data_IF_462081269348
#
_entry.id   IF_462081269348
#
_cell.length_a   1.000
_cell.length_b   1.000
_cell.length_c   1.000
_cell.angle_alpha   90.00
_cell.angle_beta   90.00
_cell.angle_gamma   90.00
#
_symmetry.space_group_name_H-M   'P 1'
#
loop_
_entity.id
_entity.type
_entity.pdbx_description
1 polymer ?
#
# COMPACT_ATOMS: atom_id res chain seq x y z
N UNK A 1 25.74 -12.89 -3.38
CA UNK A 1 24.48 -11.83 -2.08
C UNK A 1 23.48 -12.19 -3.14
N UNK A 2 21.88 -11.99 -2.77
CA UNK A 2 20.59 -12.09 -3.95
C UNK A 2 20.95 -10.71 -3.74
N UNK A 3 20.16 -9.61 -4.64
CA UNK A 3 19.77 -8.28 -4.95
C UNK A 3 18.82 -8.44 -4.19
N UNK A 4 18.14 -6.52 -4.03
CA UNK A 4 17.07 -6.65 -3.15
C UNK A 4 15.81 -6.96 -4.43
N UNK A 5 15.76 -6.73 -5.34
CA UNK A 5 14.45 -7.61 -6.68
C UNK A 5 14.70 -8.59 -6.30
N UNK A 6 16.05 -9.51 -6.42
CA UNK A 6 15.55 -10.61 -6.79
C UNK A 6 15.05 -11.19 -5.10
N UNK A 7 15.12 -10.63 -3.98
CA UNK A 7 14.28 -11.23 -2.18
C UNK A 7 12.97 -10.83 -2.84
N UNK A 8 12.78 -9.40 -3.44
CA UNK A 8 11.49 -9.46 -3.40
C UNK A 8 10.94 -10.30 -4.39
N UNK A 9 11.26 -10.25 -5.80
CA UNK A 9 10.71 -11.41 -6.85
C UNK A 9 10.58 -12.89 -6.63
N UNK A 10 11.92 -13.32 -5.48
CA UNK A 10 11.20 -14.36 -4.67
C UNK A 10 10.18 -14.70 -3.40
N UNK A 11 9.96 -13.79 -3.05
CA UNK A 11 9.15 -13.43 -1.99
C UNK A 11 7.69 -13.26 -2.54
N UNK A 12 7.48 -12.80 -3.70
CA UNK A 12 6.41 -12.53 -5.04
C UNK A 12 6.38 -14.04 -5.28
N UNK A 13 6.66 -14.74 -5.51
CA UNK A 13 6.66 -15.98 -5.73
C UNK A 13 6.10 -16.58 -4.67
N UNK A 14 6.72 -16.51 -3.91
CA UNK A 14 6.53 -17.90 -2.26
C UNK A 14 5.18 -17.37 -2.11
N UNK A 15 4.82 -15.99 -2.32
CA UNK A 15 3.17 -15.55 -2.01
C UNK A 15 2.09 -15.82 -2.90
N UNK A 16 2.56 -16.00 -4.33
CA UNK A 16 1.22 -16.51 -4.75
C UNK A 16 0.18 -17.96 -4.10
N UNK A 17 1.05 -18.93 -4.37
CA UNK A 17 0.05 -19.99 -3.41
C UNK A 17 -0.70 -19.10 -2.46
N UNK A 18 -0.31 -18.38 -1.58
CA UNK A 18 -0.87 -17.81 0.01
C UNK A 18 -2.52 -16.77 -1.08
N UNK A 19 -2.21 -16.31 -1.89
CA UNK A 19 -2.45 -14.94 -2.37
C UNK A 19 -4.08 -16.03 -2.98
N UNK A 20 -3.64 -17.22 -3.96
CA UNK A 20 -4.41 -18.10 -4.60
C UNK A 20 -5.53 -18.29 -3.26
N UNK A 21 -4.89 -19.67 -2.33
CA UNK A 21 -5.69 -20.13 -1.41
C UNK A 21 -7.12 -18.91 -0.83
N UNK A 22 -6.06 -17.69 -0.39
CA UNK A 22 -7.45 -17.11 0.42
C UNK A 22 -8.02 -16.36 -0.66
N UNK A 23 -7.70 -16.21 -2.19
CA UNK A 23 -8.63 -15.40 -3.30
C UNK A 23 -10.32 -16.50 -3.80
N UNK A 24 -9.77 -18.08 -3.55
CA UNK A 24 -10.56 -18.71 -3.80
C UNK A 24 -11.25 -19.42 -2.48
N UNK A 25 -11.44 -19.06 -1.43
CA UNK A 25 -11.89 -18.91 -0.60
C UNK A 25 -12.99 -18.24 0.25
N UNK A 26 -12.22 -17.02 -0.15
CA UNK A 26 -12.69 -15.26 0.41
C UNK A 26 -12.97 -14.16 -1.11
N UNK A 27 -13.23 -14.47 -1.57
CA UNK A 27 -13.24 -13.67 -3.00
C UNK A 27 -13.83 -12.21 -2.68
N UNK A 28 -14.92 -12.03 -1.68
CA UNK A 28 -15.42 -10.93 -1.33
C UNK A 28 -15.12 -10.08 -0.50
N UNK A 29 -13.84 -10.29 0.17
CA UNK A 29 -13.09 -9.49 1.24
C UNK A 29 -12.36 -8.32 0.74
N UNK A 30 -12.21 -7.00 1.51
CA UNK A 30 -11.62 -6.16 1.03
C UNK A 30 -10.43 -6.30 0.93
N UNK A 31 -9.14 -5.30 0.68
CA UNK A 31 -7.98 -5.68 0.69
C UNK A 31 -7.00 -5.63 2.00
N UNK A 32 -7.19 -5.02 2.79
CA UNK A 32 -6.92 -4.76 4.24
C UNK A 32 -7.48 -6.73 5.14
N UNK A 33 -8.36 -6.88 4.84
CA UNK A 33 -9.09 -8.29 5.11
C UNK A 33 -8.25 -9.27 4.06
N UNK A 34 -8.11 -9.11 3.15
CA UNK A 34 -6.90 -10.12 2.35
C UNK A 34 -5.72 -10.11 2.24
N UNK A 35 -4.81 -9.01 2.55
CA UNK A 35 -3.78 -8.92 2.89
C UNK A 35 -2.85 -9.85 4.16
N UNK A 36 -4.41 -9.16 5.26
CA UNK A 36 -4.21 -9.95 6.46
C UNK A 36 -4.07 -11.33 6.88
N UNK A 37 -4.73 -11.82 6.11
CA UNK A 37 -5.24 -13.25 5.35
C UNK A 37 -4.25 -13.88 4.53
N UNK A 38 -3.81 -13.29 3.93
CA UNK A 38 -2.17 -13.61 2.70
C UNK A 38 -1.34 -13.76 4.07
N UNK A 39 -1.07 -13.07 4.86
CA UNK A 39 0.18 -13.03 5.90
C UNK A 39 -0.09 -13.81 7.08
N UNK A 40 -1.58 -14.16 7.20
CA UNK A 40 -1.73 -15.27 8.38
C UNK A 40 -1.54 -16.95 7.89
N UNK A 41 -1.85 -17.00 6.12
CA UNK A 41 -1.50 -18.52 5.41
C UNK A 41 -0.22 -18.31 5.39
N UNK A 42 0.56 -17.27 4.86
CA UNK A 42 1.77 -17.83 4.43
C UNK A 42 2.57 -17.73 6.35
N UNK A 43 2.01 -17.46 7.09
CA UNK A 43 2.99 -18.35 8.98
C UNK A 43 2.50 -19.40 8.91
N UNK A 44 1.03 -20.11 8.56
CA UNK A 44 0.57 -21.40 9.35
C UNK A 44 0.07 -22.17 8.26
N UNK A 45 0.09 -21.81 6.76
CA UNK A 45 0.12 -23.00 6.24
C UNK A 45 -1.44 -22.82 5.37
N UNK A 46 -2.09 -22.99 4.06
CA UNK A 46 -3.11 -22.38 3.99
C UNK A 46 -4.78 -23.34 4.74
N UNK A 47 -4.31 -25.00 4.43
CA UNK A 47 -4.96 -25.72 5.04
C UNK A 47 -4.97 -25.24 6.78
N UNK A 48 -4.36 -24.99 7.53
CA UNK A 48 -4.98 -24.25 9.22
C UNK A 48 -5.67 -22.91 8.74
N UNK A 49 -5.59 -21.97 7.32
CA UNK A 49 -6.42 -21.64 7.14
C UNK A 49 -8.31 -21.63 6.92
N UNK A 50 -7.95 -22.55 6.09
CA UNK A 50 -9.08 -23.15 5.26
C UNK A 50 -9.92 -24.07 6.82
N UNK A 51 -9.15 -24.32 7.69
CA UNK A 51 -9.92 -25.48 8.99
C UNK A 51 -10.29 -24.53 10.21
N UNK A 52 -9.56 -23.15 9.96
CA UNK A 52 -9.67 -21.81 10.68
C UNK A 52 -11.73 -21.82 11.09
N UNK A 53 -11.78 -21.61 12.58
CA UNK A 53 -13.13 -20.67 13.15
C UNK A 53 -12.80 -18.55 12.49
N UNK A 54 -11.21 -18.78 12.34
CA UNK A 54 -11.16 -17.09 12.02
C UNK A 54 -11.91 -17.08 9.99
N UNK A 55 -11.32 -17.85 9.56
CA UNK A 55 -11.82 -18.18 7.71
C UNK A 55 -13.52 -18.52 8.52
N UNK A 56 -14.05 -19.04 8.92
CA UNK A 56 -15.23 -19.64 9.34
C UNK A 56 -16.08 -18.53 9.36
N UNK A 57 -16.00 -17.23 10.23
CA UNK A 57 -16.32 -15.72 10.33
C UNK A 57 -15.97 -15.13 9.59
N UNK A 58 -14.94 -15.65 8.84
CA UNK A 58 -14.79 -14.25 7.41
C UNK A 58 -15.91 -14.81 6.52
N UNK A 59 -16.13 -15.90 6.16
CA UNK A 59 -17.12 -16.45 5.35
C UNK A 59 -18.63 -16.35 5.95
N UNK A 60 -18.93 -15.91 7.27
CA UNK A 60 -19.73 -15.31 7.89
C UNK A 60 -20.35 -14.42 7.58
N UNK A 61 -19.19 -13.54 7.57
CA UNK A 61 -19.18 -11.82 6.90
C UNK A 61 -18.84 -11.26 9.03
N UNK A 62 -18.65 -12.09 9.66
CA UNK A 62 -18.90 -11.31 11.35
C UNK A 62 -17.42 -11.08 11.50
N UNK A 63 -17.29 -10.25 10.25
CA UNK A 63 -15.36 -9.45 10.81
C UNK A 63 -14.91 -9.07 12.54
N UNK A 64 -15.95 -8.32 13.38
CA UNK A 64 -15.37 -8.98 15.03
C UNK A 64 -15.16 -10.11 15.39
N UNK A 65 -15.35 -10.92 14.92
CA UNK A 65 -15.11 -11.91 15.91
C UNK A 65 -14.16 -12.71 15.02
N UNK A 66 -14.05 -12.96 13.65
CA UNK A 66 -12.90 -13.24 12.88
C UNK A 66 -11.25 -12.48 12.88
N UNK A 67 -11.78 -10.66 14.20
CA UNK A 67 -10.75 -10.39 14.32
C UNK A 67 -10.20 -10.62 15.79
N UNK A 68 -11.46 -11.71 16.45
CA UNK A 68 -10.77 -12.01 17.46
C UNK A 68 -9.68 -13.18 17.75
N UNK A 69 -10.56 -13.99 16.53
CA UNK A 69 -9.57 -15.23 16.33
C UNK A 69 -8.21 -15.41 15.80
N UNK A 70 -7.90 -14.18 15.49
CA UNK A 70 -6.27 -13.79 15.01
C UNK A 70 -4.86 -14.19 16.61
N UNK A 71 -5.81 -14.06 17.72
CA UNK A 71 -5.45 -13.61 19.21
C UNK A 71 -4.89 -15.22 19.22
N UNK A 72 -5.70 -16.43 18.80
CA UNK A 72 -5.75 -17.58 19.20
C UNK A 72 -3.91 -18.44 18.67
N UNK A 73 -3.74 -18.06 17.40
CA UNK A 73 -2.50 -18.44 16.89
C UNK A 73 -1.40 -17.91 17.22
N UNK A 74 -0.89 -17.84 18.76
CA UNK A 74 -0.02 -17.10 18.83
C UNK A 74 0.85 -18.68 20.09
N UNK A 75 0.83 -19.76 19.55
CA UNK A 75 1.82 -20.70 20.21
C UNK A 75 2.46 -21.51 19.20
N UNK A 76 3.57 -21.96 19.88
CA UNK A 76 4.33 -23.13 19.08
C UNK A 76 4.45 -24.32 19.91
N UNK A 77 3.93 -25.23 19.65
CA UNK A 77 3.70 -26.19 20.59
C UNK A 77 2.89 -25.47 21.81
N UNK A 78 3.32 -25.90 23.52
CA UNK A 78 2.37 -25.40 24.13
C UNK A 78 2.59 -23.79 24.19
N UNK A 79 4.26 -23.50 23.93
CA UNK A 79 4.19 -21.68 24.72
C UNK A 79 4.01 -20.90 23.79
N UNK A 80 3.43 -20.22 24.34
CA UNK A 80 3.60 -18.41 23.52
C UNK A 80 4.31 -18.07 23.52
N UNK A 81 4.46 -17.24 22.00
CA UNK A 81 5.59 -16.33 21.23
C UNK A 81 5.52 -15.44 20.86
N UNK A 82 6.08 -14.30 21.98
CA UNK A 82 6.08 -13.37 21.80
C UNK A 82 5.98 -12.23 20.05
N UNK A 83 6.97 -12.80 19.51
CA UNK A 83 6.77 -12.49 18.16
C UNK A 83 5.62 -12.86 17.18
N UNK A 84 5.18 -14.10 17.36
CA UNK A 84 3.53 -14.02 16.99
C UNK A 84 2.35 -13.23 17.57
N UNK A 85 2.41 -12.79 19.16
CA UNK A 85 1.54 -12.06 19.71
C UNK A 85 1.55 -10.91 18.95
N UNK A 86 2.31 -10.42 18.29
CA UNK A 86 3.09 -9.34 17.79
C UNK A 86 2.37 -9.15 16.78
N UNK A 87 2.94 -10.05 15.65
CA UNK A 87 2.33 -10.44 14.30
C UNK A 87 1.10 -10.53 14.50
N UNK A 88 0.04 -11.49 14.98
CA UNK A 88 -1.25 -11.61 14.91
C UNK A 88 -1.82 -10.38 15.41
N UNK A 89 -1.52 -9.35 15.87
CA UNK A 89 -1.83 -8.32 16.56
C UNK A 89 -1.89 -7.41 15.77
N UNK A 90 -0.71 -7.02 14.74
CA UNK A 90 -0.76 -6.20 13.33
C UNK A 90 -1.97 -6.67 12.36
N UNK A 91 -1.76 -8.14 11.69
CA UNK A 91 -2.59 -8.99 11.61
C UNK A 91 -3.69 -8.57 11.68
N UNK A 92 -4.65 -8.75 12.78
CA UNK A 92 -6.10 -8.02 13.12
C UNK A 92 -6.54 -6.38 13.00
N UNK A 93 -5.18 -5.97 13.17
CA UNK A 93 -5.47 -4.46 13.31
C UNK A 93 -5.86 -3.89 11.81
N UNK A 94 -4.69 -4.75 10.91
CA UNK A 94 -4.79 -4.64 9.48
C UNK A 94 -6.22 -5.34 9.19
N UNK A 95 -6.76 -6.63 9.23
CA UNK A 95 -8.11 -6.62 8.83
C UNK A 95 -9.47 -6.19 8.88
N UNK A 96 -9.21 -5.66 10.32
CA UNK A 96 -10.47 -4.93 11.25
C UNK A 96 -10.47 -3.10 10.47
N UNK A 97 -9.39 -2.53 9.75
CA UNK A 97 -8.98 -1.46 9.45
C UNK A 97 -10.30 -1.02 8.94
N UNK A 98 -10.42 -1.33 7.61
CA UNK A 98 -12.09 -1.54 6.96
C UNK A 98 -13.56 -1.44 7.40
N UNK A 99 -13.38 -2.25 8.75
CA UNK A 99 -14.57 -2.06 9.56
C UNK A 99 -14.79 -1.16 10.73
N UNK A 100 -12.87 -0.69 11.14
CA UNK A 100 -13.70 0.75 11.64
C UNK A 100 -13.78 1.84 10.83
N UNK A 101 -12.91 1.87 9.81
CA UNK A 101 -13.84 3.01 8.90
C UNK A 101 -14.82 3.11 9.01
N UNK A 102 -15.45 1.66 8.65
CA UNK A 102 -16.91 1.93 8.22
C UNK A 102 -17.93 2.21 9.54
N UNK A 103 -17.53 2.33 10.86
CA UNK A 103 -17.75 2.85 12.27
C UNK A 103 -17.93 4.12 11.87
N UNK A 104 -16.61 4.87 11.82
CA UNK A 104 -16.16 6.30 11.61
C UNK A 104 -17.04 7.44 10.87
N UNK A 105 -17.44 6.51 10.24
CA UNK A 105 -18.70 7.11 9.15
C UNK A 105 -19.72 7.86 9.50
N UNK A 106 -20.55 6.93 10.44
CA UNK A 106 -21.38 7.60 11.03
C UNK A 106 -21.27 9.02 12.02
N UNK A 107 -19.93 8.76 12.82
CA UNK A 107 -19.51 9.61 13.69
C UNK A 107 -18.61 11.13 12.31
N UNK A 108 -18.47 10.68 11.42
CA UNK A 108 -17.47 12.02 10.65
C UNK A 108 -17.96 12.05 9.78
N UNK A 109 -19.25 11.77 9.43
CA UNK A 109 -20.68 12.40 8.67
C UNK A 109 -21.01 13.91 9.03
N UNK A 110 -20.90 14.12 10.43
CA UNK A 110 -21.25 15.43 10.77
C UNK A 110 -20.06 16.40 11.15
N UNK A 111 -18.79 16.13 10.84
CA UNK A 111 -17.61 16.54 10.86
C UNK A 111 -16.98 17.19 9.21
N UNK A 112 -17.31 16.26 8.19
CA UNK A 112 -16.77 16.06 7.48
C UNK A 112 -17.18 17.24 6.33
N UNK A 113 -18.48 17.99 6.91
CA UNK A 113 -18.81 18.80 6.02
C UNK A 113 -18.17 19.91 5.70
N UNK A 114 -16.95 20.11 5.67
CA UNK A 114 -15.49 21.12 6.01
C UNK A 114 -14.32 20.46 5.59
N UNK A 115 -14.33 20.60 4.15
CA UNK A 115 -12.61 19.89 3.46
C UNK A 115 -12.20 19.70 3.40
N UNK A 116 -10.96 18.49 2.33
CA UNK A 116 -10.07 17.73 2.62
C UNK A 116 -10.02 16.51 2.54
N UNK A 117 -10.65 15.75 1.96
CA UNK A 117 -10.55 14.10 1.80
C UNK A 117 -9.34 13.73 1.28
N UNK A 118 -8.18 13.77 1.18
CA UNK A 118 -7.32 13.15 0.16
C UNK A 118 -6.76 12.03 0.45
N UNK A 119 -6.70 10.75 -0.09
CA UNK A 119 -6.58 9.60 -0.16
C UNK A 119 -5.02 9.70 0.10
N UNK A 120 -4.39 8.97 0.72
CA UNK A 120 -3.16 8.85 1.16
C UNK A 120 -2.27 7.60 0.69
N UNK A 121 -1.47 7.68 -0.17
CA UNK A 121 -0.51 6.19 -0.27
C UNK A 121 -0.26 5.13 0.86
N UNK A 122 -0.14 4.18 0.50
CA UNK A 122 -0.33 2.93 1.86
C UNK A 122 1.23 3.11 1.92
N UNK A 123 2.15 2.48 3.05
CA UNK A 123 2.96 2.59 3.40
C UNK A 123 4.16 1.62 2.61
N UNK A 124 3.52 0.29 2.07
CA UNK A 124 4.25 0.23 0.89
C UNK A 124 4.20 0.65 -0.47
N UNK A 125 3.62 1.42 -1.18
CA UNK A 125 3.76 2.28 -1.92
C UNK A 125 4.72 2.98 -1.79
N UNK A 126 4.64 3.61 -0.55
CA UNK A 126 5.59 4.74 -0.26
C UNK A 126 7.07 4.53 -0.56
N UNK A 127 7.06 2.48 0.29
CA UNK A 127 8.70 1.93 -0.03
C UNK A 127 8.66 2.15 -1.06
N UNK A 128 7.69 1.33 -2.12
CA UNK A 128 8.46 1.60 -3.08
C UNK A 128 8.93 2.40 -4.48
N UNK A 129 8.19 3.36 -4.16
CA UNK A 129 8.86 4.76 -4.51
C UNK A 129 10.24 5.51 -4.02
N UNK A 130 10.48 5.30 -3.01
CA UNK A 130 11.63 5.17 -1.80
C UNK A 130 12.78 4.06 -2.61
N UNK A 131 12.41 3.08 -3.18
CA UNK A 131 13.30 2.30 -4.08
C UNK A 131 13.72 2.31 -5.16
N UNK A 132 12.64 2.84 -5.81
CA UNK A 132 13.14 3.49 -7.31
C UNK A 132 13.76 4.24 -7.52
N UNK A 133 13.49 5.38 -6.92
CA UNK A 133 14.03 7.11 -6.75
C UNK A 133 14.68 7.17 -5.73
N UNK A 134 16.03 7.26 -6.23
CA UNK A 134 17.30 7.09 -4.75
C UNK A 134 16.96 8.37 -4.33
N UNK A 135 17.61 7.90 -2.51
CA UNK A 135 17.70 9.00 -1.62
C UNK A 135 19.45 9.55 -1.91
N UNK A 136 18.97 10.85 -1.48
CA UNK A 136 20.84 11.43 -2.08
C UNK A 136 21.02 12.67 -1.20
N UNK A 137 21.77 12.71 -0.36
CA UNK A 137 21.96 13.60 0.51
C UNK A 137 22.45 15.37 0.58
N UNK A 138 22.67 15.47 -0.53
CA UNK A 138 22.90 16.58 -0.93
C UNK A 138 22.41 16.89 -2.15
N UNK A 139 22.49 18.29 -2.94
CA UNK A 139 22.24 19.11 -4.08
C UNK A 139 22.90 18.19 -5.00
N UNK A 140 22.67 17.78 -6.16
CA UNK A 140 23.79 17.86 -7.29
C UNK A 140 23.66 19.51 -7.92
N UNK A 141 24.68 19.24 -9.13
CA UNK A 141 24.95 19.97 -9.78
C UNK A 141 25.26 21.95 -9.20
N UNK A 142 24.70 22.72 -10.13
CA UNK A 142 25.85 24.24 -9.41
C UNK A 142 24.54 24.52 -8.64
N UNK A 143 25.07 25.39 -7.39
CA UNK A 143 23.52 26.07 -7.35
C UNK A 143 22.71 27.48 -7.81
N UNK A 144 23.16 27.46 -8.69
CA UNK A 144 22.46 28.71 -9.67
C UNK A 144 22.08 28.00 -11.23
N UNK A 145 21.27 27.13 -11.43
CA UNK A 145 20.98 26.24 -12.36
C UNK A 145 19.79 25.05 -12.43
N UNK A 146 18.52 24.93 -12.45
CA UNK A 146 17.26 24.85 -12.92
C UNK A 146 17.19 23.45 -12.61
N UNK A 147 18.06 22.01 -12.47
CA UNK A 147 17.98 21.02 -13.33
C UNK A 147 18.43 20.09 -11.99
N UNK A 148 19.14 20.19 -10.76
CA UNK A 148 19.77 19.51 -10.33
C UNK A 148 18.91 19.41 -8.73
N UNK A 149 17.88 18.63 -8.15
CA UNK A 149 17.83 18.71 -7.02
C UNK A 149 17.44 17.67 -6.09
N UNK A 150 17.55 17.15 -4.92
CA UNK A 150 17.81 16.25 -3.99
C UNK A 150 16.53 15.41 -3.31
N UNK A 151 16.59 13.98 -3.46
CA UNK A 151 15.62 13.46 -2.64
C UNK A 151 14.50 12.74 -3.73
N UNK A 152 14.53 11.30 -3.76
CA UNK A 152 13.01 10.71 -4.38
C UNK A 152 12.13 11.54 -5.49
N UNK A 153 12.97 12.00 -6.35
CA UNK A 153 12.18 13.03 -7.56
C UNK A 153 12.20 14.28 -7.62
N UNK A 154 12.55 15.17 -6.26
CA UNK A 154 11.90 16.40 -5.87
C UNK A 154 11.88 17.61 -6.82
N UNK A 155 10.59 18.20 -7.96
CA UNK A 155 10.56 18.77 -8.82
C UNK A 155 11.10 20.08 -8.65
N UNK A 156 11.99 20.80 -7.87
CA UNK A 156 12.41 22.49 -7.73
C UNK A 156 11.91 23.14 -8.92
N UNK A 157 11.60 22.46 -9.89
CA UNK A 157 11.29 24.07 -11.06
C UNK A 157 9.66 24.06 -11.07
N UNK A 158 8.72 23.00 -10.29
CA UNK A 158 7.50 23.43 -10.07
C UNK A 158 7.24 23.49 -9.11
N UNK A 159 8.14 23.23 -7.59
CA UNK A 159 7.64 23.40 -6.33
C UNK A 159 8.49 24.47 -5.63
N UNK A 160 9.46 24.69 -6.10
CA UNK A 160 10.50 25.48 -5.47
C UNK A 160 11.31 24.77 -3.81
N UNK A 161 12.56 25.69 -4.03
CA UNK A 161 13.21 24.95 -3.11
C UNK A 161 13.95 26.18 -2.24
N UNK A 162 13.93 27.62 -1.91
CA UNK A 162 14.40 28.55 -1.08
C UNK A 162 14.45 28.04 0.16
N UNK A 163 14.05 27.14 0.64
CA UNK A 163 13.50 26.84 2.04
C UNK A 163 14.43 25.44 2.34
N UNK A 164 14.84 25.00 1.75
CA UNK A 164 15.44 23.33 1.62
C UNK A 164 16.54 23.77 2.02
N UNK A 165 17.13 23.42 2.89
CA UNK A 165 18.67 23.37 3.54
C UNK A 165 19.23 22.04 3.28
N UNK A 166 20.29 21.87 2.62
CA UNK A 166 21.23 20.66 2.41
C UNK A 166 22.15 20.61 3.30
N UNK A 167 22.70 19.61 3.65
CA UNK A 167 22.32 18.17 3.80
C UNK A 167 21.14 17.78 4.86
N UNK A 168 20.08 17.10 3.83
CA UNK A 168 18.48 16.59 5.39
C UNK A 168 18.64 15.24 5.32
N UNK A 169 18.17 15.01 6.17
CA UNK A 169 18.06 13.45 6.46
C UNK A 169 16.93 12.45 6.02
N UNK A 170 16.90 11.22 5.61
CA UNK A 170 15.81 10.64 5.36
C UNK A 170 14.86 11.03 5.96
N UNK A 171 14.69 11.14 6.87
CA UNK A 171 12.98 11.67 7.52
C UNK A 171 12.42 13.07 6.68
N UNK A 172 13.58 13.88 6.86
CA UNK A 172 13.35 14.93 5.98
C UNK A 172 13.08 14.77 5.07
N UNK A 173 13.99 14.23 4.06
CA UNK A 173 13.71 13.59 2.54
C UNK A 173 12.34 12.95 2.06
N UNK A 174 11.87 12.12 3.18
CA UNK A 174 10.35 11.12 3.41
C UNK A 174 9.16 12.48 3.14
N UNK A 175 9.13 13.62 4.11
CA UNK A 175 8.73 14.25 3.97
C UNK A 175 7.96 15.12 3.33
N UNK A 176 9.17 15.73 2.27
CA UNK A 176 9.41 16.13 0.44
C UNK A 176 8.22 15.33 -0.31
N UNK A 177 8.90 14.12 0.03
CA UNK A 177 8.34 12.91 -0.82
C UNK A 177 6.27 12.86 -0.71
N UNK A 178 6.27 12.83 0.47
CA UNK A 178 4.82 13.18 1.34
C UNK A 178 4.16 13.98 0.61
N UNK A 179 4.89 15.25 1.07
CA UNK A 179 4.06 16.47 0.11
C UNK A 179 4.08 16.42 -1.68
N UNK A 180 5.06 15.84 -2.16
CA UNK A 180 4.92 15.73 -3.51
C UNK A 180 3.63 14.76 -4.19
N UNK A 181 3.41 13.70 -3.62
CA UNK A 181 3.01 12.83 -3.59
C UNK A 181 1.31 13.47 -3.57
N UNK A 182 1.00 14.50 -2.90
CA UNK A 182 -0.41 14.69 -3.01
C UNK A 182 -1.17 15.19 -4.15
N UNK A 183 -0.46 15.47 -5.13
CA UNK A 183 -0.65 15.97 -6.36
C UNK A 183 -1.18 14.76 -7.16
N UNK A 184 -0.55 13.91 -7.29
CA UNK A 184 -0.46 12.32 -7.55
C UNK A 184 -1.72 11.49 -7.25
N UNK A 185 -1.97 11.54 -5.67
CA UNK A 185 -2.91 11.47 -5.13
C UNK A 185 -4.30 11.42 -5.47
N UNK A 186 -4.05 12.89 -5.41
CA UNK A 186 -5.43 13.96 -5.91
C UNK A 186 -5.47 13.68 -7.41
N UNK A 187 -4.94 13.04 -8.02
CA UNK A 187 -5.29 13.19 -9.72
C UNK A 187 -5.67 11.24 -10.57
N UNK A 188 -4.76 10.44 -9.18
CA UNK A 188 -5.31 8.86 -9.18
C UNK A 188 -6.91 8.65 -7.92
N UNK A 189 -6.78 9.49 -7.44
CA UNK A 189 -8.31 9.56 -6.57
C UNK A 189 -9.60 10.18 -7.57
N UNK A 190 -9.59 11.26 -7.82
CA UNK A 190 -10.43 11.73 -9.09
C UNK A 190 -10.54 11.27 -10.53
N UNK A 191 -9.68 9.75 -10.58
CA UNK A 191 -9.85 9.42 -11.53
C UNK A 191 -10.07 7.91 -11.68
N UNK A 192 -9.77 7.25 -10.45
CA UNK A 192 -10.45 5.66 -10.32
C UNK A 192 -10.33 5.58 -8.52
N UNK A 193 -11.61 6.41 -8.12
CA UNK A 193 -11.89 6.29 -6.32
C UNK A 193 -12.26 4.59 -5.98
N UNK A 194 -12.90 4.01 -6.98
CA UNK A 194 -13.27 2.62 -6.72
C UNK A 194 -12.05 1.61 -6.45
N UNK A 195 -10.67 2.07 -7.11
CA UNK A 195 -9.59 0.98 -6.66
C UNK A 195 -9.03 0.75 -5.32
N UNK A 196 -8.08 -0.37 -5.13
CA UNK A 196 -8.02 -0.74 -3.81
C UNK A 196 -7.08 0.54 -3.65
N UNK A 197 -6.14 -0.47 -1.96
CA UNK A 197 -5.11 0.79 -1.59
C UNK A 197 -4.03 0.00 -2.53
N UNK A 198 -3.40 -0.78 -2.67
CA UNK A 198 -2.65 -1.34 -3.28
C UNK A 198 -2.44 -0.82 -4.94
N UNK A 199 -3.92 -0.94 -5.74
CA UNK A 199 -4.19 -0.18 -7.49
C UNK A 199 -3.71 0.90 -7.05
N UNK A 200 -4.02 1.73 -5.59
CA UNK A 200 -3.68 3.34 -5.65
C UNK A 200 -2.61 3.57 -5.64
N UNK A 201 -1.50 3.10 -4.67
CA UNK A 201 -0.48 2.71 -4.60
C UNK A 201 0.39 2.78 -5.78
N UNK A 202 0.56 1.74 -6.80
CA UNK A 202 0.69 1.21 -8.04
C UNK A 202 0.50 2.32 -8.83
N UNK A 203 -0.74 2.76 -9.05
CA UNK A 203 -1.09 4.22 -9.72
C UNK A 203 -0.49 5.61 -9.27
N UNK A 204 -0.40 5.95 -8.14
CA UNK A 204 0.54 7.02 -7.55
C UNK A 204 2.36 7.02 -7.92
N UNK A 205 1.98 5.83 -7.57
CA UNK A 205 3.85 5.30 -8.33
C UNK A 205 4.05 6.01 -9.87
N UNK A 206 3.40 5.33 -11.01
CA UNK A 206 3.09 5.27 -11.91
C UNK A 206 2.82 6.90 -12.40
N UNK A 207 2.26 7.57 -11.63
CA UNK A 207 1.47 9.22 -11.72
C UNK A 207 2.32 10.12 -11.38
N UNK A 208 3.08 9.39 -10.17
CA UNK A 208 4.54 10.16 -9.80
C UNK A 208 5.28 10.08 -10.93
N UNK A 209 6.14 8.87 -11.48
CA UNK A 209 7.11 8.90 -12.76
C UNK A 209 7.10 9.52 -14.26
N UNK A 210 5.68 9.14 -14.41
CA UNK A 210 4.92 9.77 -15.75
C UNK A 210 4.25 11.11 -15.58
N UNK A 211 3.84 11.20 -14.29
CA UNK A 211 2.83 12.43 -14.34
C UNK A 211 1.64 12.67 -14.74
N UNK A 212 0.36 13.16 -14.15
CA UNK A 212 -1.09 13.11 -14.11
C UNK A 212 -1.74 13.24 -16.14
N UNK A 213 -0.82 13.55 -16.79
CA UNK A 213 -0.87 13.54 -18.02
C UNK A 213 -1.26 12.21 -18.98
N UNK A 214 0.02 11.56 -18.52
CA UNK A 214 0.69 10.41 -19.26
C UNK A 214 -0.83 9.11 -18.30
N UNK A 215 -0.72 9.37 -17.28
CA UNK A 215 -1.85 8.75 -16.58
C UNK A 215 -3.47 8.98 -17.42
N UNK A 216 -3.88 10.09 -18.00
CA UNK A 216 -5.12 10.15 -18.59
C UNK A 216 -5.25 9.65 -19.61
N UNK A 217 -4.03 9.87 -20.51
CA UNK A 217 -4.22 8.95 -22.12
C UNK A 217 -4.13 7.66 -22.05
N UNK A 218 -3.20 7.27 -21.02
CA UNK A 218 -2.65 5.81 -20.97
C UNK A 218 -3.56 4.67 -21.29
N UNK A 219 -3.46 3.52 -21.81
CA UNK A 219 -3.82 1.94 -22.25
C UNK A 219 -4.10 1.61 -20.60
N UNK A 220 -3.43 1.74 -19.61
CA UNK A 220 -2.94 1.56 -18.26
C UNK A 220 -5.06 1.97 -17.65
N UNK A 221 -4.91 3.00 -17.77
CA UNK A 221 -6.09 3.54 -17.17
C UNK A 221 -7.62 3.20 -17.14
N UNK A 222 -7.14 3.07 -18.74
CA UNK A 222 -8.31 2.68 -19.30
C UNK A 222 -8.71 0.86 -19.19
N UNK A 223 -7.63 0.45 -18.84
CA UNK A 223 -8.11 -1.01 -17.86
C UNK A 223 -8.93 -1.34 -16.80
N UNK A 224 -7.80 0.01 -16.25
CA UNK A 224 -8.18 0.07 -14.47
C UNK A 224 -9.72 0.55 -14.41
N UNK A 225 -10.27 1.69 -15.26
CA UNK A 225 -12.00 1.90 -15.10
C UNK A 225 -12.79 0.59 -15.94
N UNK A 226 -11.95 -0.23 -16.61
CA UNK A 226 -13.07 -1.41 -17.43
C UNK A 226 -12.58 -2.75 -16.35
N UNK A 227 -12.01 -2.63 -15.06
CA UNK A 227 -11.49 -3.87 -14.06
C UNK A 227 -10.80 -4.53 -14.31
N UNK A 228 -10.49 -4.62 -15.68
CA UNK A 228 -9.82 -5.66 -15.83
C UNK A 228 -7.89 -5.74 -15.53
N UNK A 229 -7.40 -5.80 -14.17
CA UNK A 229 -7.04 -5.76 -13.81
C UNK A 229 -5.51 -6.77 -14.10
N UNK A 230 -5.96 -7.75 -15.13
CA UNK A 230 -4.78 -8.61 -15.26
C UNK A 230 -4.15 -8.15 -16.20
N UNK A 231 -5.10 -7.44 -17.25
CA UNK A 231 -4.43 -6.64 -18.57
C UNK A 231 -4.03 -5.54 -17.79
N UNK A 232 -4.80 -4.43 -16.93
CA UNK A 232 -4.22 -3.32 -16.66
C UNK A 232 -2.36 -3.62 -16.06
N UNK A 233 -2.54 -4.83 -15.29
CA UNK A 233 -0.57 -4.78 -14.83
C UNK A 233 0.49 -4.86 -15.76
N UNK A 234 -0.11 -5.57 -17.03
CA UNK A 234 0.90 -5.76 -17.80
C UNK A 234 1.16 -4.51 -18.69
N UNK A 235 0.44 -3.18 -18.43
CA UNK A 235 0.86 -1.98 -19.08
C UNK A 235 1.60 -1.22 -18.01
N UNK A 236 2.32 -1.58 -16.76
CA UNK A 236 3.02 -1.10 -16.09
C UNK A 236 4.39 -1.18 -16.61
N UNK A 237 4.65 -2.53 -17.56
CA UNK A 237 5.97 -2.66 -18.69
C UNK A 237 5.98 -2.58 -19.63
N UNK A 238 5.66 -1.27 -20.16
CA UNK A 238 5.63 -0.93 -21.20
C UNK A 238 6.07 0.77 -21.16
#
# INVERSE_FOLDING_TARGET
>A
PISQTQAINLLLQDLVQFQTCVHDQVPFVNDNQFAALVSFAFNVGCGNLESSTLLKYVKAREYSAAGTEFGKWVRAGERVVPALVTRRARERALFLRGFADSLMIIYSSVMNAVSDFSRNINKAGVALIELSEEFRANFYGNPVGTESCPYYGHNCKAQGCSSIHAPISKAQGKTLLHKDLVQFQNCVQSRVPFVNDNQFAALVSFTFNLGCGNLQSSTLLKRVKAKNYSAAAIEFGK
#
